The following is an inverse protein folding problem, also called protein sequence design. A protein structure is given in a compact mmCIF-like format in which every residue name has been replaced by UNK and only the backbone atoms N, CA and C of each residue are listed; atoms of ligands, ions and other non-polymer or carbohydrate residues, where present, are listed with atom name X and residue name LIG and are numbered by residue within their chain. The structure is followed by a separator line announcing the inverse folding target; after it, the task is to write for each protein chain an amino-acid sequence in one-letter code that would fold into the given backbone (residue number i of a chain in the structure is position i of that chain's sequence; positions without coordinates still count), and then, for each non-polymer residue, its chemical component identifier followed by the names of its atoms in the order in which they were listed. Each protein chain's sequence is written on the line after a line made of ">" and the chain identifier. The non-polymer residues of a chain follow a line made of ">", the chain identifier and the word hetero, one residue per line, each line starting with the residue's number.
data_IF_396319301267
#
_entry.id   IF_396319301267
#
_cell.length_a   1.000
_cell.length_b   1.000
_cell.length_c   1.000
_cell.angle_alpha   90.00
_cell.angle_beta   90.00
_cell.angle_gamma   90.00
#
_symmetry.space_group_name_H-M   'P 1'
#
loop_
_entity.id
_entity.type
_entity.pdbx_description
1 polymer ?
#
# COMPACT_ATOMS: atom_id res chain seq x y z
N UNK A 1 -1.72 -21.91 -10.49
CA UNK A 1 -2.32 -21.39 -9.44
C UNK A 1 -1.21 -20.03 -9.29
N UNK A 2 -1.69 -19.15 -8.91
CA UNK A 2 -0.77 -17.98 -8.89
C UNK A 2 -1.44 -16.91 -7.45
N UNK A 3 -0.78 -16.02 -7.13
CA UNK A 3 -1.25 -15.19 -5.77
C UNK A 3 -0.61 -13.95 -6.57
N UNK A 4 -1.48 -13.10 -6.33
CA UNK A 4 -1.18 -11.84 -6.89
C UNK A 4 -2.07 -10.62 -6.61
N UNK A 5 -1.60 -9.29 -6.08
CA UNK A 5 -2.15 -8.25 -6.43
C UNK A 5 -3.79 -7.59 -7.32
N UNK A 6 -4.96 -7.66 -6.75
CA UNK A 6 -5.98 -7.45 -7.49
C UNK A 6 -6.90 -6.21 -7.16
N UNK A 7 -7.11 -5.02 -8.03
CA UNK A 7 -7.66 -3.91 -7.77
C UNK A 7 -9.07 -4.05 -8.21
N UNK A 8 -8.98 -4.20 -9.64
CA UNK A 8 -10.49 -4.11 -10.58
C UNK A 8 -10.68 -5.67 -11.35
N UNK A 9 -9.67 -6.84 -10.65
CA UNK A 9 -9.28 -7.77 -11.37
C UNK A 9 -9.31 -7.49 -13.02
N UNK A 10 -9.60 -6.68 -13.87
CA UNK A 10 -9.44 -6.45 -15.13
C UNK A 10 -7.91 -6.95 -15.79
N UNK A 11 -7.03 -6.95 -15.18
CA UNK A 11 -5.71 -8.08 -15.99
C UNK A 11 -6.38 -9.52 -15.57
N UNK A 12 -6.97 -10.18 -14.82
CA UNK A 12 -7.46 -11.13 -14.78
C UNK A 12 -8.18 -11.65 -15.98
N UNK A 13 -9.29 -10.91 -15.85
CA UNK A 13 -10.30 -11.70 -16.96
C UNK A 13 -9.65 -11.13 -18.33
N UNK A 14 -8.94 -10.52 -18.65
CA UNK A 14 -7.83 -10.69 -19.98
C UNK A 14 -7.07 -11.85 -20.23
N UNK A 15 -6.74 -12.39 -19.37
CA UNK A 15 -6.00 -13.40 -19.22
C UNK A 15 -6.54 -14.88 -18.97
N UNK A 16 -8.20 -14.72 -19.04
CA UNK A 16 -9.19 -15.80 -18.55
C UNK A 16 -9.09 -16.85 -17.70
N UNK A 17 -8.44 -15.51 -16.85
CA UNK A 17 -8.09 -16.14 -15.25
C UNK A 17 -9.42 -15.40 -14.46
N UNK A 18 -9.74 -16.01 -13.11
CA UNK A 18 -10.62 -15.42 -12.44
C UNK A 18 -10.15 -15.53 -10.83
N UNK A 19 -10.88 -15.09 -10.01
CA UNK A 19 -10.17 -14.81 -8.57
C UNK A 19 -10.83 -16.10 -7.82
N UNK A 20 -10.11 -16.94 -7.06
CA UNK A 20 -10.43 -17.97 -6.64
C UNK A 20 -11.11 -17.65 -4.67
N UNK A 21 -9.91 -17.19 -4.26
CA UNK A 21 -10.27 -16.34 -2.52
C UNK A 21 -9.32 -14.63 -2.83
N UNK A 22 -10.35 -14.24 -1.81
CA UNK A 22 -9.35 -13.09 -1.31
C UNK A 22 -8.73 -12.88 -0.11
N UNK A 23 -7.29 -13.06 -0.21
CA UNK A 23 -6.64 -13.38 1.04
C UNK A 23 -6.32 -12.31 2.31
N UNK A 24 -6.01 -11.21 1.23
CA UNK A 24 -6.15 -9.84 2.75
C UNK A 24 -6.43 -8.96 1.62
N UNK A 25 -6.80 -7.52 2.11
CA UNK A 25 -6.84 -6.19 1.75
C UNK A 25 -5.44 -5.82 2.30
N UNK A 26 -5.01 -4.55 1.02
CA UNK A 26 -3.57 -4.71 0.94
C UNK A 26 -4.15 -2.51 1.18
N UNK A 27 -3.29 -1.96 1.46
CA UNK A 27 -3.23 -0.68 1.90
C UNK A 27 -1.35 0.00 1.89
N UNK A 28 -1.34 1.16 1.34
CA UNK A 28 0.31 1.53 1.21
C UNK A 28 0.52 2.61 2.74
N UNK A 29 1.83 1.84 3.62
CA UNK A 29 2.14 2.57 4.72
C UNK A 29 3.07 3.55 4.30
N UNK A 30 2.73 3.96 5.09
CA UNK A 30 4.44 5.59 5.01
C UNK A 30 5.62 5.20 6.26
N UNK A 31 6.48 4.21 5.62
CA UNK A 31 7.79 3.61 6.35
C UNK A 31 8.77 4.31 6.89
N UNK A 32 9.32 4.71 8.12
CA UNK A 32 11.05 5.35 8.28
C UNK A 32 11.59 4.66 9.06
N UNK A 33 13.11 4.67 8.82
CA UNK A 33 13.90 4.01 9.95
C UNK A 33 13.68 4.77 11.24
N UNK A 34 14.14 4.07 12.52
CA UNK A 34 14.28 4.39 13.43
C UNK A 34 15.31 5.79 13.74
N UNK A 35 16.30 5.36 13.17
CA UNK A 35 17.69 6.30 12.82
C UNK A 35 16.98 7.38 12.47
N UNK A 36 16.50 7.51 11.39
CA UNK A 36 15.91 8.58 10.29
C UNK A 36 14.63 9.45 11.24
N UNK A 37 13.42 8.37 11.79
CA UNK A 37 12.64 8.97 12.87
C UNK A 37 13.06 10.24 14.03
N UNK A 38 14.25 9.58 14.37
CA UNK A 38 14.84 10.10 15.54
C UNK A 38 15.39 11.26 15.17
N UNK A 39 15.90 11.42 14.18
CA UNK A 39 16.99 12.59 13.62
C UNK A 39 16.07 13.31 12.94
N UNK A 40 15.21 12.90 12.38
CA UNK A 40 14.28 13.81 10.97
C UNK A 40 12.90 13.63 11.81
N UNK A 41 12.66 13.55 13.02
CA UNK A 41 11.31 13.93 13.15
C UNK A 41 10.33 15.05 12.74
N UNK A 42 10.69 15.83 11.92
CA UNK A 42 9.72 17.31 12.03
C UNK A 42 9.47 16.72 10.71
N UNK A 43 10.12 16.40 9.73
CA UNK A 43 9.94 15.99 8.34
C UNK A 43 9.26 15.18 8.53
N UNK A 44 9.16 13.97 8.93
CA UNK A 44 8.13 12.84 9.08
C UNK A 44 7.06 13.25 8.99
N UNK A 45 7.12 14.08 10.63
CA UNK A 45 5.57 14.30 11.10
C UNK A 45 5.30 15.06 10.10
N UNK A 46 5.35 16.34 9.29
CA UNK A 46 5.34 16.95 8.23
C UNK A 46 4.68 16.15 7.29
N UNK A 47 5.42 15.14 7.03
CA UNK A 47 4.93 14.26 5.36
C UNK A 47 3.69 13.64 5.78
N UNK A 48 3.62 13.13 7.01
CA UNK A 48 2.40 12.26 8.22
C UNK A 48 1.23 12.67 7.85
N UNK A 49 1.14 14.44 8.27
CA UNK A 49 0.51 15.49 8.13
C UNK A 49 -0.84 15.55 6.71
N UNK A 50 1.03 15.66 5.70
CA UNK A 50 0.28 15.85 4.68
C UNK A 50 -0.71 15.26 4.24
N UNK A 51 0.10 13.68 4.42
CA UNK A 51 -0.37 12.39 3.66
C UNK A 51 -1.88 12.37 4.56
N UNK A 52 -2.15 12.54 5.45
CA UNK A 52 -3.48 12.02 6.46
C UNK A 52 -4.43 13.38 5.91
N UNK A 53 -4.37 14.52 5.22
CA UNK A 53 -5.33 15.51 4.93
C UNK A 53 -5.34 15.20 3.18
N UNK A 54 -4.76 14.61 2.84
CA UNK A 54 -5.00 14.04 1.84
C UNK A 54 -6.09 12.54 1.12
N UNK A 55 -6.57 12.18 2.40
CA UNK A 55 -7.35 10.89 2.74
C UNK A 55 -8.44 11.44 2.97
#
# INVERSE_FOLDING_TARGET
>A
MIVDIVETGKTLLENHLAPLETIVDISAWLISSRVSYQFKHQEIAAMQAALARKL
#
